data_IF_785874589939
#
_entry.id   IF_785874589939
#
_cell.length_a   1.000
_cell.length_b   1.000
_cell.length_c   1.000
_cell.angle_alpha   90.00
_cell.angle_beta   90.00
_cell.angle_gamma   90.00
#
_symmetry.space_group_name_H-M   'P 1'
#
loop_
_entity.id
_entity.type
_entity.pdbx_description
1 polymer ?
#
# COMPACT_ATOMS: atom_id res chain seq x y z
N UNK A 1 -3.23 6.41 -16.20
CA UNK A 1 -3.50 6.15 -15.00
C UNK A 1 -2.80 5.47 -13.73
N UNK A 2 -2.20 5.95 -12.50
CA UNK A 2 -1.83 4.78 -11.50
C UNK A 2 -2.44 3.42 -10.87
N UNK A 3 -1.53 2.58 -11.20
CA UNK A 3 -2.16 1.35 -10.93
C UNK A 3 -2.35 1.03 -9.09
N UNK A 4 -3.80 0.42 -8.89
CA UNK A 4 -4.27 0.08 -7.76
C UNK A 4 -4.01 -1.55 -7.83
N UNK A 5 -3.79 -2.14 -6.69
CA UNK A 5 -4.23 -3.62 -7.09
C UNK A 5 -3.85 -4.04 -5.52
N UNK A 6 -4.18 -5.67 -5.35
CA UNK A 6 -3.91 -6.59 -4.09
C UNK A 6 -4.90 -5.92 -3.16
N UNK A 7 -6.03 -5.41 -3.08
CA UNK A 7 -6.61 -5.42 -2.00
C UNK A 7 -7.10 -6.23 -1.04
N UNK A 8 -7.08 -5.68 0.26
CA UNK A 8 -7.35 -6.99 1.36
C UNK A 8 -8.21 -6.17 2.40
N UNK A 9 -9.27 -6.74 3.07
CA UNK A 9 -9.90 -6.12 4.24
C UNK A 9 -9.40 -6.84 5.61
N UNK A 10 -9.30 -5.69 6.58
CA UNK A 10 -9.37 -5.84 7.51
C UNK A 10 -10.00 -5.24 8.89
N UNK A 11 -10.88 -5.20 9.67
CA UNK A 11 -11.10 -4.79 10.83
C UNK A 11 -11.81 -2.96 10.03
N UNK A 12 -12.74 -3.14 9.12
CA UNK A 12 -13.37 -1.89 8.85
C UNK A 12 -12.57 -0.56 8.12
N UNK A 13 -11.26 -1.33 7.27
CA UNK A 13 -9.90 -0.41 6.90
C UNK A 13 -9.78 -1.47 5.54
N UNK A 14 -9.68 -1.19 4.63
CA UNK A 14 -9.05 -1.61 3.25
C UNK A 14 -7.80 -1.47 2.66
N UNK A 15 -6.79 -2.22 3.14
CA UNK A 15 -5.44 -2.03 2.09
C UNK A 15 -5.04 -2.40 1.12
N UNK A 16 -4.42 -1.93 0.76
CA UNK A 16 -4.16 -2.00 -0.99
C UNK A 16 -2.62 -1.32 -1.69
N UNK A 17 -2.08 -1.96 -2.02
CA UNK A 17 -0.63 -1.51 -2.81
C UNK A 17 -1.25 -0.27 -4.41
N UNK A 18 -0.24 0.54 -4.15
CA UNK A 18 -0.51 2.01 -5.07
C UNK A 18 0.54 2.49 -6.00
N UNK A 19 0.63 2.26 -7.20
CA UNK A 19 1.82 3.48 -7.83
C UNK A 19 1.55 4.69 -7.27
N UNK A 20 2.82 4.87 -6.61
CA UNK A 20 3.14 6.75 -6.35
C UNK A 20 2.78 7.48 -7.62
N UNK A 21 1.72 8.71 -8.02
CA UNK A 21 1.82 8.89 -9.11
C UNK A 21 2.71 10.14 -9.20
N UNK A 22 4.07 10.01 -9.71
CA UNK A 22 5.36 10.88 -10.09
C UNK A 22 5.79 11.70 -9.15
N UNK A 23 5.68 10.93 -7.92
CA UNK A 23 6.33 11.99 -7.06
C UNK A 23 7.90 11.42 -6.58
N UNK A 24 7.70 9.56 -6.66
CA UNK A 24 8.94 8.96 -6.30
C UNK A 24 9.11 8.07 -7.14
N UNK A 25 10.12 8.54 -9.03
CA UNK A 25 10.12 7.83 -9.56
C UNK A 25 11.42 7.25 -8.90
N UNK A 26 12.03 5.88 -9.39
CA UNK A 26 13.01 5.48 -9.11
C UNK A 26 14.13 5.93 -10.14
N UNK A 27 15.02 6.68 -9.66
CA UNK A 27 16.44 6.71 -10.61
C UNK A 27 16.81 5.79 -11.57
N UNK A 28 16.85 4.53 -11.34
CA UNK A 28 17.44 3.75 -11.14
C UNK A 28 16.36 2.55 -12.69
N UNK A 29 15.34 2.71 -12.57
CA UNK A 29 14.50 2.13 -13.21
C UNK A 29 13.33 2.84 -13.81
N UNK A 30 13.26 4.03 -13.47
CA UNK A 30 12.33 4.83 -14.23
C UNK A 30 10.81 4.47 -13.80
N UNK A 31 10.23 3.68 -13.40
CA UNK A 31 9.04 3.23 -12.96
C UNK A 31 8.75 3.80 -11.68
N UNK A 32 7.33 4.21 -11.53
CA UNK A 32 6.63 4.85 -10.34
C UNK A 32 7.25 3.75 -9.15
N UNK A 33 7.35 4.04 -7.83
CA UNK A 33 7.55 3.19 -6.87
C UNK A 33 5.76 3.34 -6.38
N UNK A 34 5.90 2.17 -5.40
CA UNK A 34 4.54 1.49 -4.88
C UNK A 34 4.88 1.40 -3.45
N UNK A 35 3.89 2.14 -2.74
CA UNK A 35 3.25 2.10 -1.54
C UNK A 35 2.52 1.52 -1.31
N UNK A 36 2.16 1.09 0.12
CA UNK A 36 0.46 0.36 0.85
C UNK A 36 0.01 1.92 1.19
N UNK A 37 -1.15 1.40 1.08
CA UNK A 37 -2.33 2.57 1.55
C UNK A 37 -3.20 1.80 2.12
N UNK A 38 -4.40 2.44 3.39
CA UNK A 38 -5.52 1.98 4.12
C UNK A 38 -6.10 3.24 3.71
N UNK A 39 -7.66 2.78 4.06
CA UNK A 39 -8.57 3.68 3.85
C UNK A 39 -9.82 2.74 4.77
N UNK A 40 -11.13 3.75 5.44
CA UNK A 40 -11.85 3.34 5.93
C UNK A 40 -12.99 3.20 4.84
N UNK A 41 -13.68 1.92 5.75
CA UNK A 41 -14.83 1.31 4.75
C UNK A 41 -16.12 1.19 5.22
N UNK A 42 -17.29 2.15 4.81
CA UNK A 42 -18.59 1.16 5.22
C UNK A 42 -19.32 0.21 4.36
N UNK A 43 -19.24 -1.06 4.89
CA UNK A 43 -19.53 -2.13 4.24
C UNK A 43 -18.44 -1.76 2.52
N UNK A 44 -18.98 -1.82 1.52
CA UNK A 44 -18.30 -1.65 0.14
C UNK A 44 -18.00 -0.30 -0.52
N UNK A 45 -18.37 0.70 0.38
CA UNK A 45 -18.09 2.15 0.08
C UNK A 45 -16.78 2.23 0.92
N UNK A 46 -15.57 2.65 0.24
CA UNK A 46 -14.64 3.51 0.97
C UNK A 46 -14.82 5.20 1.08
N UNK A 47 -14.28 5.94 2.03
CA UNK A 47 -14.28 7.06 2.61
C UNK A 47 -12.94 7.49 2.14
N UNK A 48 -12.82 7.96 1.22
CA UNK A 48 -11.59 8.75 0.71
C UNK A 48 -10.80 9.89 1.05
N UNK A 49 -12.12 10.86 1.96
CA UNK A 49 -11.31 11.36 3.25
C UNK A 49 -10.02 10.71 4.46
N UNK A 50 -10.15 9.38 4.90
CA UNK A 50 -9.57 8.85 5.56
C UNK A 50 -8.47 7.92 4.53
N UNK A 51 -8.22 8.08 3.26
CA UNK A 51 -7.37 7.41 2.68
C UNK A 51 -5.81 8.27 2.91
N UNK A 52 -5.21 7.31 3.59
CA UNK A 52 -3.49 7.38 3.66
C UNK A 52 -2.70 6.46 3.63
N UNK A 53 -1.36 6.91 3.20
CA UNK A 53 -0.21 5.97 3.13
C UNK A 53 0.26 5.54 4.61
N UNK A 54 0.70 3.86 4.60
CA UNK A 54 1.30 3.36 5.73
C UNK A 54 2.17 4.17 5.94
N UNK A 55 2.84 3.72 7.38
CA UNK A 55 3.72 4.76 8.16
C UNK A 55 5.08 4.27 7.46
N UNK A 56 6.17 5.06 7.10
CA UNK A 56 7.72 4.81 6.61
C UNK A 56 8.42 3.86 7.11
N UNK A 57 8.35 3.12 8.73
CA UNK A 57 8.51 1.87 8.75
C UNK A 57 7.90 0.34 7.70
N UNK A 58 6.95 0.60 7.13
CA UNK A 58 6.65 -0.18 6.14
C UNK A 58 6.97 -0.05 5.07
N UNK A 59 6.81 1.69 4.08
CA UNK A 59 6.67 2.59 3.00
C UNK A 59 8.36 2.82 3.21
N UNK A 60 9.13 2.25 2.19
CA UNK A 60 10.54 2.39 2.57
C UNK A 60 10.54 3.25 1.34
N UNK A 61 10.54 5.00 1.14
CA UNK A 61 11.28 5.50 0.50
C UNK A 61 12.03 4.87 -1.06
N UNK A 62 13.04 4.44 -0.85
CA UNK A 62 13.99 3.77 -2.00
C UNK A 62 13.30 1.77 -2.45
N UNK A 63 12.25 1.57 -1.87
CA UNK A 63 11.64 0.16 -2.28
C UNK A 63 10.36 -0.07 -2.81
N UNK A 64 10.18 -0.68 -3.19
CA UNK A 64 8.68 -1.10 -3.82
C UNK A 64 7.87 -1.78 -3.18
N UNK A 65 6.63 -1.55 -2.63
CA UNK A 65 6.24 -2.19 -1.78
C UNK A 65 5.07 -3.43 -2.70
N UNK A 66 4.69 -4.53 -2.48
CA UNK A 66 3.87 -4.99 -3.06
C UNK A 66 2.38 -5.75 -2.18
N UNK A 67 2.03 -6.99 -2.38
CA UNK A 67 0.80 -7.09 -1.76
C UNK A 67 0.88 -7.07 -0.05
N UNK A 68 -0.04 -6.96 0.39
CA UNK A 68 -0.36 -7.48 1.77
C UNK A 68 -1.18 -8.10 2.00
N UNK A 69 -1.33 -8.97 3.36
CA UNK A 69 -2.16 -9.82 3.99
C UNK A 69 -2.41 -10.25 5.80
N UNK A 70 -2.74 -10.34 6.37
CA UNK A 70 -3.24 -10.06 7.57
C UNK A 70 -3.35 -11.51 8.17
N UNK A 71 -2.76 -11.93 9.66
CA UNK A 71 -2.99 -13.17 10.37
C UNK A 71 -5.04 -13.01 10.42
N UNK A 72 -5.34 -13.85 10.64
CA UNK A 72 -6.64 -14.40 10.97
C UNK A 72 -7.48 -13.67 11.76
N UNK A 73 -6.43 -13.08 12.88
CA UNK A 73 -7.09 -12.21 14.38
C UNK A 73 -6.43 -10.51 13.86
N UNK A 74 -5.92 -10.46 12.67
CA UNK A 74 -5.10 -9.34 12.10
C UNK A 74 -4.48 -9.10 13.25
N UNK A 75 -3.90 -9.47 14.03
CA UNK A 75 -2.42 -9.09 15.18
C UNK A 75 -1.14 -9.29 14.25
N UNK A 76 -0.95 -10.20 12.90
CA UNK A 76 -0.27 -9.71 12.39
C UNK A 76 -0.07 -8.97 10.76
N UNK A 77 0.63 -8.17 10.44
CA UNK A 77 0.70 -7.83 8.80
C UNK A 77 2.12 -8.60 8.03
N UNK A 78 1.72 -9.27 7.24
CA UNK A 78 2.41 -9.19 6.23
C UNK A 78 2.28 -9.07 4.93
N UNK A 79 3.56 -8.76 4.81
CA UNK A 79 4.04 -7.72 2.80
C UNK A 79 5.00 -7.76 2.46
N UNK A 80 5.00 -7.69 0.94
CA UNK A 80 5.86 -8.06 0.20
C UNK A 80 6.91 -6.86 0.21
N UNK A 81 8.17 -7.07 0.23
CA UNK A 81 9.25 -6.05 -0.01
C UNK A 81 10.02 -6.23 -1.32
N UNK A 82 10.51 -5.18 -1.95
CA UNK A 82 11.49 -5.02 -2.93
C UNK A 82 12.94 -4.82 -2.52
N UNK A 83 13.83 -5.22 -3.18
CA UNK A 83 14.98 -4.74 -2.80
C UNK A 83 15.52 -3.54 -2.95
N UNK A 84 16.84 -3.20 -1.38
CA UNK A 84 17.19 -1.71 -1.94
C UNK A 84 18.43 -2.28 -2.81
N UNK A 85 17.76 -1.12 -4.09
CA UNK A 85 19.57 -1.67 -5.10
C UNK A 85 20.69 -1.10 -4.58
#
# INVERSE_FOLDING_TARGET
AAAEYSPVYNKGELFFTRATGGGKVSKATGLAQTDLYKVKVNGARPDLSTLEMLDDLINDPLVNEGSITFSPDGSIMVFAKGNRG
#
